data_IF_498297700609
#
_entry.id   IF_498297700609
#
_cell.length_a   1.000
_cell.length_b   1.000
_cell.length_c   1.000
_cell.angle_alpha   90.00
_cell.angle_beta   90.00
_cell.angle_gamma   90.00
#
_symmetry.space_group_name_H-M   'P 1'
#
loop_
_entity.id
_entity.type
_entity.pdbx_description
1 polymer ?
#
# COMPACT_ATOMS: atom_id res chain seq x y z
N UNK A 1 24.90 8.71 -16.53
CA UNK A 1 24.08 8.74 -14.95
C UNK A 1 22.51 8.01 -15.32
N UNK A 2 22.33 7.21 -14.75
CA UNK A 2 21.16 6.24 -14.90
C UNK A 2 19.92 7.60 -14.20
N UNK A 3 18.94 6.84 -15.18
CA UNK A 3 17.34 7.54 -14.61
C UNK A 3 17.03 7.29 -13.32
N UNK A 4 16.49 8.58 -12.42
CA UNK A 4 16.03 8.22 -11.07
C UNK A 4 14.68 7.10 -10.97
N UNK A 5 14.82 5.73 -10.95
CA UNK A 5 13.71 5.21 -10.43
C UNK A 5 12.59 5.49 -9.64
N UNK A 6 11.60 5.87 -10.09
CA UNK A 6 9.92 6.47 -8.79
C UNK A 6 9.42 5.10 -8.82
N UNK A 7 8.78 4.66 -7.76
CA UNK A 7 7.25 4.02 -7.94
C UNK A 7 6.42 5.19 -7.21
N UNK A 8 5.31 4.93 -7.94
CA UNK A 8 4.06 5.53 -7.52
C UNK A 8 3.16 4.31 -6.96
N UNK A 9 2.68 4.51 -5.77
CA UNK A 9 1.54 3.78 -5.34
C UNK A 9 0.17 4.31 -5.03
N UNK A 10 -0.56 3.71 -5.33
CA UNK A 10 -2.09 4.67 -5.55
C UNK A 10 -3.39 3.69 -5.35
N UNK A 11 -4.14 4.05 -5.22
CA UNK A 11 -5.22 3.17 -5.02
C UNK A 11 -5.90 3.87 -6.63
N UNK A 12 -6.68 2.39 -6.89
CA UNK A 12 -7.68 2.35 -8.43
C UNK A 12 -8.72 3.84 -8.24
N UNK A 13 -8.89 3.96 -7.60
CA UNK A 13 -10.07 4.96 -7.02
C UNK A 13 -9.60 6.08 -7.65
N UNK A 14 -8.28 6.62 -7.45
CA UNK A 14 -7.26 8.05 -7.87
C UNK A 14 -6.56 7.65 -8.79
N UNK A 15 -6.76 6.90 -9.77
CA UNK A 15 -6.08 6.66 -11.63
C UNK A 15 -6.08 8.05 -11.97
N UNK A 16 -6.98 9.29 -11.86
CA UNK A 16 -7.09 10.24 -12.29
C UNK A 16 -5.96 11.01 -11.88
N UNK A 17 -5.54 11.51 -10.71
CA UNK A 17 -4.41 12.17 -9.93
C UNK A 17 -3.33 11.17 -10.23
N UNK A 18 -3.59 10.07 -10.26
CA UNK A 18 -1.89 9.22 -10.77
C UNK A 18 -1.73 9.51 -11.99
N UNK A 19 -2.11 9.55 -13.12
CA UNK A 19 -2.29 9.86 -14.68
C UNK A 19 -1.84 11.64 -14.79
N UNK A 20 -2.05 12.72 -13.94
CA UNK A 20 -1.34 13.88 -13.77
C UNK A 20 -0.10 13.95 -12.92
N UNK A 21 -0.03 12.97 -12.05
CA UNK A 21 1.58 13.02 -11.51
C UNK A 21 2.24 12.39 -12.84
N UNK A 22 2.21 11.47 -13.57
CA UNK A 22 2.72 10.52 -14.17
C UNK A 22 3.12 11.86 -15.82
N UNK A 23 1.80 12.39 -15.70
CA UNK A 23 2.27 13.20 -16.71
C UNK A 23 3.25 14.99 -16.69
N UNK A 24 3.14 15.09 -15.37
CA UNK A 24 3.67 15.92 -14.70
C UNK A 24 5.54 15.64 -14.86
N UNK A 25 5.70 14.73 -14.40
CA UNK A 25 6.90 13.75 -13.84
C UNK A 25 7.49 13.27 -15.53
N UNK A 26 6.64 12.55 -16.38
CA UNK A 26 7.12 12.27 -17.82
C UNK A 26 7.83 13.52 -18.53
N UNK A 27 7.53 14.73 -18.37
CA UNK A 27 8.52 15.90 -18.82
C UNK A 27 9.71 16.05 -18.25
N UNK A 28 10.21 15.42 -17.40
CA UNK A 28 11.79 15.37 -17.27
C UNK A 28 12.07 14.04 -17.41
N UNK A 29 13.09 14.01 -18.56
CA UNK A 29 13.77 13.07 -19.04
C UNK A 29 14.97 11.95 -18.16
N UNK A 30 14.87 12.60 -16.98
CA UNK A 30 15.83 11.85 -15.54
C UNK A 30 15.25 10.78 -14.89
N UNK A 31 13.82 11.75 -15.37
CA UNK A 31 12.69 10.37 -13.71
C UNK A 31 12.39 8.93 -14.85
N UNK A 32 12.37 7.90 -14.55
CA UNK A 32 11.40 6.83 -14.91
C UNK A 32 10.27 6.54 -13.88
N UNK A 33 9.33 6.74 -14.28
CA UNK A 33 7.89 6.46 -12.89
C UNK A 33 7.89 5.20 -13.34
N UNK A 34 7.43 4.44 -12.66
CA UNK A 34 6.88 2.72 -12.64
C UNK A 34 5.60 3.21 -11.52
N UNK A 35 4.29 2.83 -12.40
CA UNK A 35 3.17 2.93 -11.43
C UNK A 35 2.55 1.15 -11.94
N UNK A 36 1.44 0.79 -10.55
CA UNK A 36 1.15 -0.73 -10.30
C UNK A 36 -0.27 -0.47 -11.84
N UNK A 37 0.29 -0.98 -12.96
CA UNK A 37 -1.19 -0.98 -14.10
C UNK A 37 -1.17 -2.56 -13.89
N UNK A 38 -1.10 -3.52 -13.07
CA UNK A 38 -1.14 -4.92 -13.08
C UNK A 38 -2.72 -5.04 -12.94
N UNK A 39 -3.59 -5.93 -13.67
CA UNK A 39 -4.83 -6.51 -13.56
C UNK A 39 -4.05 -7.02 -12.24
N UNK A 40 -5.23 -7.51 -11.44
CA UNK A 40 -5.46 -8.21 -9.90
C UNK A 40 -5.39 -9.46 -10.76
N UNK A 41 -5.77 -10.30 -11.77
CA UNK A 41 -6.04 -11.77 -12.37
C UNK A 41 -3.87 -11.99 -12.14
N UNK A 42 -3.00 -11.53 -11.81
CA UNK A 42 -1.64 -11.58 -12.09
C UNK A 42 -1.05 -11.57 -11.12
N UNK A 43 -2.15 -12.66 -10.05
CA UNK A 43 -0.73 -12.46 -8.57
C UNK A 43 0.30 -12.86 -8.70
N UNK A 44 1.41 -13.67 -9.44
CA UNK A 44 2.31 -14.19 -9.78
C UNK A 44 3.11 -12.65 -10.19
N UNK A 45 2.78 -11.78 -10.94
CA UNK A 45 3.65 -10.34 -11.54
C UNK A 45 3.51 -9.62 -10.45
N UNK A 46 2.16 -9.30 -9.54
CA UNK A 46 2.18 -8.81 -8.80
C UNK A 46 3.39 -9.03 -7.08
N UNK A 47 3.77 -9.92 -7.29
CA UNK A 47 4.62 -10.10 -6.14
C UNK A 47 6.20 -10.32 -6.66
N UNK A 48 6.25 -10.52 -7.85
CA UNK A 48 7.77 -10.57 -8.54
C UNK A 48 7.75 -9.00 -8.58
N UNK A 49 6.68 -7.83 -8.73
CA UNK A 49 6.64 -6.09 -8.75
C UNK A 49 6.98 -5.93 -7.47
N UNK A 50 6.48 -6.47 -6.23
CA UNK A 50 6.28 -5.77 -4.77
C UNK A 50 7.93 -6.15 -4.45
N UNK A 51 8.47 -7.53 -5.09
CA UNK A 51 10.24 -7.47 -4.70
C UNK A 51 10.91 -6.54 -5.11
N UNK A 52 10.44 -5.84 -7.03
CA UNK A 52 11.17 -4.89 -6.79
C UNK A 52 11.14 -3.62 -6.43
N UNK A 53 10.11 -3.17 -5.73
CA UNK A 53 10.18 -1.80 -5.26
C UNK A 53 11.30 -1.47 -3.55
N UNK A 54 11.88 -2.70 -3.47
CA UNK A 54 13.06 -1.87 -2.64
C UNK A 54 13.97 -1.51 -3.61
N UNK A 55 13.74 -2.15 -4.95
CA UNK A 55 14.98 -1.34 -5.81
C UNK A 55 14.99 0.31 -6.38
N UNK A 56 14.02 0.53 -6.04
CA UNK A 56 13.93 1.99 -6.30
C UNK A 56 14.58 2.94 -5.34
N UNK A 57 14.69 3.95 -5.96
CA UNK A 57 15.30 5.21 -5.51
C UNK A 57 14.22 6.19 -4.64
N UNK A 58 12.89 5.90 -4.98
CA UNK A 58 12.25 7.00 -4.58
C UNK A 58 10.51 6.21 -4.82
N UNK A 59 9.48 6.74 -3.96
CA UNK A 59 8.03 5.94 -3.75
C UNK A 59 7.35 7.14 -3.60
N UNK A 60 6.33 7.73 -4.44
CA UNK A 60 6.00 8.08 -3.96
C UNK A 60 4.30 8.15 -3.39
N UNK A 61 3.61 8.03 -2.55
CA UNK A 61 2.51 7.48 -1.76
C UNK A 61 1.04 8.28 -1.93
N UNK A 62 0.60 8.11 -2.83
CA UNK A 62 -0.72 8.83 -3.14
C UNK A 62 -1.45 8.23 -1.97
N UNK A 63 -1.60 9.35 -1.00
CA UNK A 63 -2.91 9.05 0.14
C UNK A 63 -4.03 9.56 0.02
N UNK A 64 -5.30 8.50 0.00
CA UNK A 64 -6.36 9.04 -0.29
C UNK A 64 -7.32 8.48 0.81
N UNK A 65 -8.59 8.81 1.05
CA UNK A 65 -9.42 7.51 1.72
C UNK A 65 -9.57 6.28 1.28
N UNK A 66 -9.62 6.35 -0.16
CA UNK A 66 -9.28 4.43 -0.78
C UNK A 66 -8.33 3.97 -0.35
N UNK A 67 -7.20 4.68 -0.76
CA UNK A 67 -6.08 4.26 -0.23
C UNK A 67 -5.47 3.67 0.93
N UNK A 68 -6.21 4.11 2.23
CA UNK A 68 -5.87 3.73 2.90
C UNK A 68 -6.95 2.94 3.44
N UNK A 69 -7.80 2.52 2.88
CA UNK A 69 -8.67 1.71 2.93
C UNK A 69 -8.42 0.09 2.30
N UNK A 70 -7.24 0.28 1.03
CA UNK A 70 -6.91 -1.15 0.38
C UNK A 70 -6.20 -1.65 0.85
N UNK A 71 -6.11 -3.24 1.17
CA UNK A 71 -5.34 -3.96 1.45
C UNK A 71 -4.33 -4.24 0.45
N UNK A 72 -4.30 -3.62 -0.58
CA UNK A 72 -3.45 -4.17 -1.75
C UNK A 72 -2.24 -2.61 -1.58
N UNK A 73 -3.21 -1.87 -0.91
CA UNK A 73 -2.16 -0.36 -0.71
C UNK A 73 -1.02 -0.75 0.40
N UNK A 74 -2.05 -1.16 1.62
CA UNK A 74 -1.38 -1.44 2.65
C UNK A 74 0.09 -1.98 2.98
N UNK A 75 -0.56 -3.40 1.86
CA UNK A 75 0.86 -4.54 1.58
C UNK A 75 1.76 -3.71 0.89
N UNK A 76 1.51 -2.76 0.09
CA UNK A 76 2.74 -2.18 -0.66
C UNK A 76 3.50 -1.28 0.80
N UNK A 77 2.65 -0.43 1.21
CA UNK A 77 3.58 0.37 2.17
C UNK A 77 3.94 -0.64 3.06
N UNK A 78 4.12 -1.96 3.54
CA UNK A 78 4.30 -2.76 4.76
C UNK A 78 5.89 -3.63 3.64
N UNK A 79 5.80 -3.69 2.27
CA UNK A 79 6.78 -3.78 1.79
C UNK A 79 7.85 -3.02 2.28
N UNK A 80 7.56 -2.06 1.41
CA UNK A 80 8.99 -0.30 1.80
C UNK A 80 9.20 -0.57 2.79
N UNK A 81 8.27 -0.72 4.07
CA UNK A 81 8.71 -0.51 5.21
C UNK A 81 9.78 -1.49 6.12
N UNK A 82 10.02 -2.73 5.25
CA UNK A 82 11.00 -3.67 5.12
C UNK A 82 12.51 -2.91 4.86
N UNK A 83 12.77 -2.15 4.06
CA UNK A 83 13.85 -1.37 3.94
C UNK A 83 14.42 -0.30 5.17
N UNK A 84 15.19 -0.80 5.55
CA UNK A 84 15.51 -0.19 6.87
C UNK A 84 15.65 1.64 6.73
N UNK A 85 15.89 1.95 5.63
CA UNK A 85 16.15 3.37 4.88
C UNK A 85 14.69 3.50 4.40
N UNK A 86 13.46 3.37 4.69
CA UNK A 86 12.50 3.71 3.83
C UNK A 86 12.14 4.91 3.89
N UNK A 87 12.34 5.62 5.08
CA UNK A 87 12.08 6.99 5.42
C UNK A 87 12.59 7.96 4.75
N UNK A 88 13.69 7.90 3.91
CA UNK A 88 14.74 9.01 3.24
C UNK A 88 14.16 8.66 1.66
N UNK A 89 13.08 7.19 1.02
CA UNK A 89 13.07 7.16 0.09
C UNK A 89 11.29 7.72 0.08
N UNK A 90 10.70 7.90 1.20
CA UNK A 90 8.99 7.85 1.01
C UNK A 90 8.68 9.19 1.08
N UNK A 91 7.96 9.52 -0.31
CA UNK A 91 7.03 10.92 -0.46
C UNK A 91 5.76 11.19 -0.36
N UNK A 92 5.19 10.96 0.85
CA UNK A 92 3.81 11.08 0.69
C UNK A 92 2.97 11.98 0.34
N UNK A 93 1.88 12.18 -1.03
CA UNK A 93 1.07 13.14 -1.18
C UNK A 93 -0.02 12.80 -0.50
N UNK A 94 -0.87 13.47 0.10
CA UNK A 94 -1.69 13.34 0.61
C UNK A 94 -3.18 14.03 -0.47
N UNK A 95 -3.92 13.75 -0.69
CA UNK A 95 -4.77 14.24 -1.50
C UNK A 95 -5.67 15.12 -1.07
N UNK A 96 -6.42 15.01 0.43
CA UNK A 96 -6.65 16.12 0.98
C UNK A 96 -6.58 16.00 2.47
N UNK A 97 -6.16 16.92 2.99
CA UNK A 97 -6.14 17.10 4.57
C UNK A 97 -7.09 16.38 5.44
N UNK A 98 -8.28 16.43 5.35
CA UNK A 98 -9.33 15.73 5.89
C UNK A 98 -9.29 14.48 6.77
N UNK A 99 -7.93 13.87 6.03
CA UNK A 99 -7.65 12.62 6.88
C UNK A 99 -7.04 12.55 8.16
N UNK A 100 -6.01 13.72 8.71
CA UNK A 100 -5.69 14.29 10.18
C UNK A 100 -6.62 14.38 11.27
N UNK A 101 -7.89 14.79 10.78
CA UNK A 101 -8.84 14.84 11.71
C UNK A 101 -8.51 13.45 12.65
N UNK A 102 -8.59 13.35 13.62
CA UNK A 102 -9.08 12.10 14.70
C UNK A 102 -10.12 11.16 14.55
N UNK A 103 -11.47 11.97 14.38
CA UNK A 103 -12.58 11.29 13.98
C UNK A 103 -12.11 10.31 12.85
N UNK A 104 -12.22 10.85 11.82
CA UNK A 104 -11.75 10.34 10.25
C UNK A 104 -10.15 8.75 10.66
N UNK A 105 -9.20 9.62 11.44
CA UNK A 105 -8.25 8.64 11.35
C UNK A 105 -8.64 7.55 12.81
N UNK A 106 -9.54 7.52 13.63
CA UNK A 106 -10.55 6.59 14.11
C UNK A 106 -11.34 5.57 13.25
N UNK A 107 -11.89 6.52 12.05
CA UNK A 107 -12.95 5.68 11.14
C UNK A 107 -12.16 4.80 10.54
N UNK A 108 -10.41 4.96 10.23
CA UNK A 108 -9.59 4.05 9.66
C UNK A 108 -9.32 2.48 10.08
N UNK A 109 -8.96 2.75 11.61
CA UNK A 109 -8.61 2.18 12.57
C UNK A 109 -9.86 1.22 12.84
N UNK A 110 -11.31 1.68 13.24
CA UNK A 110 -12.63 1.34 12.62
C UNK A 110 -12.79 -0.03 11.51
N UNK A 111 -12.13 0.65 10.42
CA UNK A 111 -12.51 -0.52 9.13
C UNK A 111 -11.50 -1.53 9.36
N UNK A 112 -10.44 -1.78 9.35
CA UNK A 112 -9.49 -2.27 9.63
C UNK A 112 -9.68 -3.72 10.70
N UNK A 113 -10.25 -2.89 11.84
CA UNK A 113 -10.81 -3.80 12.55
C UNK A 113 -11.83 -4.95 12.76
N UNK A 114 -13.06 -3.94 11.16
CA UNK A 114 -14.07 -5.23 11.38
C UNK A 114 -13.64 -5.80 10.23
N UNK A 115 -12.70 -5.87 8.85
CA UNK A 115 -12.35 -6.29 8.35
C UNK A 115 -11.25 -7.47 8.64
N UNK A 116 -10.20 -7.49 10.17
CA UNK A 116 -10.11 -8.23 10.55
C UNK A 116 -10.93 -8.76 11.25
N UNK A 117 -11.89 -8.37 12.11
CA UNK A 117 -12.96 -9.85 12.88
C UNK A 117 -13.66 -10.43 11.42
N UNK A 118 -13.94 -10.13 10.55
CA UNK A 118 -14.50 -11.07 9.58
C UNK A 118 -13.53 -12.10 8.94
N UNK A 119 -12.12 -11.52 8.53
CA UNK A 119 -11.55 -12.87 8.33
C UNK A 119 -11.27 -13.93 9.34
N UNK A 120 -11.19 -12.87 10.26
CA UNK A 120 -10.75 -14.58 11.49
C UNK A 120 -12.24 -15.26 11.58
N UNK A 121 -13.43 -14.89 11.51
CA UNK A 121 -14.63 -15.16 11.32
C UNK A 121 -14.60 -16.68 10.59
N UNK A 122 -13.94 -15.79 9.47
CA UNK A 122 -13.90 -16.76 8.02
C UNK A 122 -12.94 -18.17 8.52
N UNK A 123 -11.96 -17.88 9.14
CA UNK A 123 -11.02 -18.45 9.18
C UNK A 123 -11.23 -19.62 10.12
N UNK A 124 -12.36 -19.38 11.24
CA UNK A 124 -12.44 -19.95 12.13
C UNK A 124 -13.59 -21.07 11.65
N UNK A 125 -14.19 -20.90 10.60
CA UNK A 125 -14.98 -22.04 9.91
C UNK A 125 -14.34 -22.85 8.85
N UNK A 126 -12.50 -22.78 8.74
CA UNK A 126 -11.37 -23.47 8.25
C UNK A 126 -10.93 -24.49 8.71
N UNK A 127 -10.89 -25.64 9.29
CA UNK A 127 -9.99 -26.23 9.69
C UNK A 127 -8.82 -25.48 9.85
N UNK A 128 -7.75 -25.20 11.18
CA UNK A 128 -6.32 -24.85 11.36
C UNK A 128 -5.76 -25.63 10.23
N UNK A 129 -5.45 -26.99 9.78
CA UNK A 129 -4.98 -27.42 8.78
C UNK A 129 -5.40 -27.12 7.49
N UNK A 130 -5.95 -26.45 7.16
CA UNK A 130 -6.49 -25.96 5.47
C UNK A 130 -6.17 -24.34 5.32
N UNK A 131 -5.80 -23.88 6.60
CA UNK A 131 -5.37 -22.46 6.56
C UNK A 131 -4.49 -22.09 5.52
N UNK A 132 -3.69 -23.10 5.96
CA UNK A 132 -2.12 -22.89 4.94
C UNK A 132 -1.53 -21.35 4.75
N UNK A 133 -0.53 -21.57 4.34
CA UNK A 133 0.56 -20.37 4.90
C UNK A 133 -0.38 -18.85 4.58
N UNK A 134 -0.78 -19.30 3.86
CA UNK A 134 -1.98 -17.42 3.03
C UNK A 134 -2.61 -17.05 3.82
N UNK A 135 -3.67 -17.98 4.99
CA UNK A 135 -4.20 -17.52 5.67
C UNK A 135 -3.17 -17.14 7.30
N UNK A 136 -2.35 -17.95 7.65
CA UNK A 136 -1.47 -16.95 8.87
C UNK A 136 -0.72 -15.86 7.98
N UNK A 137 -0.29 -15.51 6.37
CA UNK A 137 0.00 -14.53 6.33
C UNK A 137 -1.08 -13.52 6.50
N UNK A 138 -1.83 -12.93 5.97
CA UNK A 138 -2.64 -12.85 5.90
C UNK A 138 -3.47 -11.95 7.94
N UNK A 139 -3.31 -13.02 8.14
CA UNK A 139 -3.27 -12.61 9.64
C UNK A 139 -2.59 -12.12 10.21
N UNK A 140 -1.05 -12.17 9.95
CA UNK A 140 0.16 -11.14 10.10
C UNK A 140 -0.22 -9.65 9.69
N UNK A 141 -0.25 -9.84 8.69
CA UNK A 141 -0.35 -8.61 8.08
C UNK A 141 -1.61 -7.68 8.58
N UNK A 142 -2.95 -8.00 8.50
CA UNK A 142 -3.66 -7.04 9.54
C UNK A 142 -3.18 -7.06 10.99
N UNK A 143 -2.82 -7.81 11.70
CA UNK A 143 -2.49 -7.54 13.29
C UNK A 143 -1.13 -6.35 13.24
N UNK A 144 0.08 -6.23 12.29
CA UNK A 144 0.87 -5.48 11.56
C UNK A 144 0.31 -3.97 11.37
N UNK A 145 -1.01 -4.30 10.60
CA UNK A 145 -1.62 -3.01 9.97
C UNK A 145 -2.37 -2.14 11.16
N UNK A 146 -3.10 -2.66 11.91
CA UNK A 146 -3.40 -2.29 13.20
C UNK A 146 -2.32 -1.77 14.39
N UNK A 147 -1.09 -2.02 14.32
CA UNK A 147 -0.33 -1.67 15.34
C UNK A 147 0.46 -0.25 14.83
N UNK A 148 0.46 -0.37 13.20
CA UNK A 148 1.32 0.56 12.58
C UNK A 148 0.11 2.31 12.64
N UNK A 149 -0.74 1.77 12.05
CA UNK A 149 -1.89 3.16 12.36
C UNK A 149 -2.31 3.15 14.19
N UNK A 150 -1.78 2.92 14.62
CA UNK A 150 -1.79 3.47 15.83
C UNK A 150 -0.22 3.85 16.54
N UNK A 151 0.73 3.80 15.46
CA UNK A 151 1.91 4.52 16.14
C UNK A 151 2.10 5.98 15.23
N UNK A 152 1.42 5.29 13.70
CA UNK A 152 2.02 6.46 12.68
C UNK A 152 1.19 7.42 11.91
N UNK A 153 -0.26 7.37 12.78
CA UNK A 153 -1.32 8.74 12.42
C UNK A 153 -1.55 9.01 13.73
#
# INVERSE_FOLDING_TARGET
>A
MGRVEIFLSYCWADEEIASDIEMHLAKDPEINLHRDKLDIRKWGSIKQYMQSIPKMDYMILLISDAYLKSANCMYEVLEVMRDRQYQDKIFPAVVHTGIYKPAIRASYVKHWQAEYEELKHDLEGIGIQNIGRLGEDLKRFFLKYLSINCKTL
#
